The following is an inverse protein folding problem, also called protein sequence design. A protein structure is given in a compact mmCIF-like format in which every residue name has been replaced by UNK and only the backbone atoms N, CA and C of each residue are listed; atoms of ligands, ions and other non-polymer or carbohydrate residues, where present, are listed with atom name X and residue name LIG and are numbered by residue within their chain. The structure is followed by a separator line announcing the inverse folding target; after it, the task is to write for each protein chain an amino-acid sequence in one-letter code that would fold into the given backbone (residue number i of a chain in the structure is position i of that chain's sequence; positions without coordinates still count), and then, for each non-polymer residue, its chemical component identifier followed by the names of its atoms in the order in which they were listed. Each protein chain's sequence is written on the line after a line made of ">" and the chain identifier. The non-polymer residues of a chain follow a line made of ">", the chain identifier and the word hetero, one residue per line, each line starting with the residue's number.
data_IF_646148015900
#
_entry.id   IF_646148015900
#
_cell.length_a   1.000
_cell.length_b   1.000
_cell.length_c   1.000
_cell.angle_alpha   90.00
_cell.angle_beta   90.00
_cell.angle_gamma   90.00
#
_symmetry.space_group_name_H-M   'P 1'
#
loop_
_entity.id
_entity.type
_entity.pdbx_description
1 polymer ?
#
# COMPACT_ATOMS: atom_id res chain seq x y z
N UNK A 1 5.25 -14.88 15.37
CA UNK A 1 4.37 -13.81 16.14
C UNK A 1 5.86 -13.24 16.15
N UNK A 2 5.86 -11.89 16.22
CA UNK A 2 7.42 -10.97 16.05
C UNK A 2 7.80 -10.62 17.87
N UNK A 3 8.95 -10.30 17.51
CA UNK A 3 9.66 -10.06 19.30
C UNK A 3 9.94 -8.43 19.22
N UNK A 4 9.43 -7.52 20.32
CA UNK A 4 9.66 -5.90 19.94
C UNK A 4 11.12 -6.32 20.96
N UNK A 5 12.10 -5.30 20.00
CA UNK A 5 13.27 -4.67 21.25
C UNK A 5 13.04 -3.45 20.98
N UNK A 6 13.28 -2.55 22.39
CA UNK A 6 13.11 -1.52 23.01
C UNK A 6 14.58 -0.84 22.99
N UNK A 7 14.94 -0.07 22.88
CA UNK A 7 15.78 0.78 23.26
C UNK A 7 15.71 2.35 23.70
N UNK A 8 16.71 3.15 24.07
CA UNK A 8 16.23 4.65 25.16
C UNK A 8 15.23 5.52 23.64
N UNK A 9 15.49 5.19 22.40
CA UNK A 9 14.87 6.17 21.70
C UNK A 9 13.77 5.47 20.86
N UNK A 10 14.22 4.05 20.33
CA UNK A 10 13.57 3.50 19.38
C UNK A 10 13.44 2.22 19.58
N UNK A 11 12.21 1.84 18.72
CA UNK A 11 11.67 0.55 19.06
C UNK A 11 12.23 -0.20 17.57
N UNK A 12 12.10 -1.61 17.68
CA UNK A 12 12.33 -2.05 16.59
C UNK A 12 11.84 -3.81 16.58
N UNK A 13 11.13 -3.79 15.62
CA UNK A 13 10.66 -5.10 15.36
C UNK A 13 10.96 -6.39 14.45
N UNK A 14 11.31 -7.39 14.92
CA UNK A 14 12.12 -8.57 13.59
C UNK A 14 10.77 -8.84 13.28
N UNK A 15 11.02 -8.85 11.69
CA UNK A 15 10.04 -9.73 11.10
C UNK A 15 10.72 -11.03 10.93
N UNK A 16 10.26 -11.69 11.10
CA UNK A 16 10.12 -13.35 10.74
C UNK A 16 10.16 -14.01 8.95
N UNK A 17 11.08 -14.62 8.62
CA UNK A 17 11.52 -15.04 6.95
C UNK A 17 10.45 -15.08 5.89
N UNK A 18 9.38 -15.23 6.36
CA UNK A 18 7.58 -15.60 5.65
C UNK A 18 7.00 -14.13 5.78
N UNK A 19 7.37 -13.07 6.39
CA UNK A 19 7.00 -12.09 5.95
C UNK A 19 7.74 -10.81 5.64
N UNK A 20 9.33 -11.62 5.43
CA UNK A 20 9.91 -10.37 5.10
C UNK A 20 9.37 -9.53 3.83
N UNK A 21 10.14 -8.37 3.15
CA UNK A 21 10.17 -7.29 2.60
C UNK A 21 10.87 -7.97 1.12
N UNK A 22 10.62 -7.91 0.15
CA UNK A 22 11.26 -8.06 -1.21
C UNK A 22 12.88 -7.84 -0.88
N UNK A 23 13.57 -8.33 -1.62
CA UNK A 23 14.79 -7.72 -2.12
C UNK A 23 14.57 -6.22 -2.58
N UNK A 24 15.59 -5.31 -2.25
CA UNK A 24 16.08 -3.89 -2.20
C UNK A 24 14.75 -2.85 -1.25
N UNK A 25 13.66 -3.51 -0.82
CA UNK A 25 13.04 -2.51 0.32
C UNK A 25 13.98 -2.37 1.46
N UNK A 26 14.41 -1.23 1.50
CA UNK A 26 15.17 -0.33 2.36
C UNK A 26 14.36 0.40 3.38
N UNK A 27 13.31 1.47 2.99
CA UNK A 27 12.53 2.65 2.99
C UNK A 27 10.98 2.02 3.05
N UNK A 28 10.96 2.07 4.44
CA UNK A 28 9.18 1.79 4.54
C UNK A 28 8.17 3.27 5.11
N UNK A 29 7.13 3.42 4.99
CA UNK A 29 6.55 4.31 5.64
C UNK A 29 5.41 3.29 6.78
N UNK A 30 5.38 4.19 8.13
CA UNK A 30 5.06 3.16 8.94
C UNK A 30 3.15 4.46 9.33
N UNK A 31 1.98 3.85 9.42
CA UNK A 31 1.06 4.46 9.78
C UNK A 31 0.23 3.99 11.24
N UNK A 32 -0.25 4.62 11.79
CA UNK A 32 -0.82 4.37 12.62
C UNK A 32 -2.18 4.34 12.85
N UNK A 33 -2.97 3.23 13.34
CA UNK A 33 -4.17 3.31 13.43
C UNK A 33 -4.72 2.72 14.52
N UNK A 34 -4.95 3.17 15.31
CA UNK A 34 -5.21 3.07 16.97
C UNK A 34 -4.14 2.00 17.59
N UNK A 35 -4.09 1.44 18.05
CA UNK A 35 -3.11 0.31 18.25
C UNK A 35 -2.49 -0.36 17.39
N UNK A 36 -2.67 -0.45 16.03
CA UNK A 36 -2.43 -0.72 14.95
C UNK A 36 -1.24 -0.30 14.51
N UNK A 37 -0.09 -0.74 13.88
CA UNK A 37 1.27 -0.35 13.11
C UNK A 37 1.04 -0.51 11.41
N UNK A 38 0.34 -0.41 10.63
CA UNK A 38 0.78 -0.68 9.20
C UNK A 38 1.88 -0.24 8.22
N UNK A 39 2.82 -1.32 8.43
CA UNK A 39 3.83 -1.09 7.64
C UNK A 39 3.60 -1.59 6.22
N UNK A 40 4.76 -0.70 5.05
CA UNK A 40 4.23 -1.01 3.99
C UNK A 40 6.02 0.00 3.29
N UNK A 41 5.86 -0.44 2.06
CA UNK A 41 6.61 0.16 1.53
C UNK A 41 6.75 1.48 0.82
N UNK A 42 8.15 2.54 1.25
CA UNK A 42 7.71 3.84 0.37
C UNK A 42 6.88 3.96 -0.65
N UNK A 43 5.90 4.67 -1.39
CA UNK A 43 5.69 4.69 -2.58
C UNK A 43 4.56 3.85 -2.79
N UNK A 44 3.85 2.99 -2.02
CA UNK A 44 3.36 2.44 -2.19
C UNK A 44 1.82 2.16 -1.70
N UNK A 45 1.66 3.61 -1.14
CA UNK A 45 0.41 4.20 -0.16
C UNK A 45 -0.22 5.02 -1.28
N UNK A 46 -1.62 4.96 -1.00
CA UNK A 46 -2.73 5.79 -1.81
C UNK A 46 -2.65 7.30 -1.93
N UNK A 47 -2.16 7.88 -0.62
CA UNK A 47 -1.37 8.76 -0.64
C UNK A 47 -0.40 9.29 -1.59
N UNK A 48 0.61 8.54 -1.60
CA UNK A 48 1.34 8.73 -2.42
C UNK A 48 1.36 8.36 -3.64
N UNK A 49 0.03 7.69 -4.35
CA UNK A 49 -0.45 7.78 -5.38
C UNK A 49 -0.74 8.79 -5.66
N UNK A 50 -1.90 9.24 -4.86
CA UNK A 50 -2.61 10.59 -5.41
C UNK A 50 -1.85 12.09 -5.53
N UNK A 51 -0.91 12.13 -3.97
CA UNK A 51 -0.49 13.41 -4.29
C UNK A 51 0.69 13.59 -5.14
N UNK A 52 2.05 11.94 -5.17
CA UNK A 52 2.69 12.22 -5.99
C UNK A 52 3.23 11.26 -7.16
N UNK A 53 2.11 10.57 -7.33
CA UNK A 53 2.11 9.94 -8.13
C UNK A 53 2.20 10.34 -9.77
N UNK A 54 2.15 9.37 -10.51
CA UNK A 54 2.41 9.46 -12.07
C UNK A 54 1.16 10.45 -12.68
N UNK A 55 1.55 11.87 -13.19
CA UNK A 55 0.37 12.61 -14.16
C UNK A 55 0.02 11.68 -15.18
N UNK A 56 -1.31 11.55 -15.63
CA UNK A 56 -1.53 11.03 -16.78
C UNK A 56 -1.52 12.34 -17.75
N UNK A 57 -1.48 12.31 -18.62
CA UNK A 57 -1.68 13.17 -19.94
C UNK A 57 -3.37 13.86 -19.97
N UNK A 58 -3.77 15.05 -20.49
CA UNK A 58 -5.08 15.82 -20.66
C UNK A 58 -5.79 14.99 -21.51
N UNK A 59 -5.30 14.28 -22.26
CA UNK A 59 -6.40 13.19 -23.49
C UNK A 59 -6.18 12.01 -22.97
N UNK A 60 -5.52 11.76 -21.40
CA UNK A 60 -5.72 10.29 -21.16
C UNK A 60 -7.05 9.55 -21.00
N UNK A 61 -7.33 8.50 -21.75
CA UNK A 61 -8.65 7.87 -21.72
C UNK A 61 -10.00 8.71 -21.78
N UNK A 62 -9.71 9.45 -22.44
CA UNK A 62 -10.95 11.22 -23.08
C UNK A 62 -12.14 10.00 -23.56
N UNK A 63 -12.88 9.13 -23.25
CA UNK A 63 -13.69 8.26 -23.66
C UNK A 63 -13.67 7.09 -23.10
N UNK A 64 -14.67 7.02 -21.93
CA UNK A 64 -15.29 5.50 -21.43
C UNK A 64 -15.66 4.52 -22.15
N UNK A 65 -15.11 3.21 -22.55
CA UNK A 65 -15.22 2.22 -23.47
C UNK A 65 -16.96 2.07 -23.26
N UNK A 66 -17.70 1.65 -24.12
CA UNK A 66 -19.29 1.27 -23.42
C UNK A 66 -19.31 0.21 -22.99
N UNK A 67 -19.83 -0.19 -21.98
CA UNK A 67 -20.11 -1.14 -20.66
C UNK A 67 -21.61 -2.27 -21.20
N UNK A 68 -21.58 -2.85 -22.18
CA UNK A 68 -22.59 -3.79 -22.35
C UNK A 68 -22.50 -4.84 -20.96
N UNK A 69 -23.94 -4.83 -20.70
CA UNK A 69 -24.37 -5.57 -19.28
C UNK A 69 -25.15 -6.56 -20.07
N UNK A 70 -25.39 -7.82 -20.22
CA UNK A 70 -26.19 -8.74 -20.25
C UNK A 70 -27.27 -8.55 -19.20
N UNK A 71 -28.68 -8.61 -19.63
CA UNK A 71 -29.39 -9.12 -18.60
C UNK A 71 -29.40 -10.37 -17.96
N UNK A 72 -29.58 -9.78 -16.74
CA UNK A 72 -29.55 -10.71 -15.02
C UNK A 72 -30.45 -11.94 -15.45
N UNK A 73 -30.21 -12.99 -15.54
CA UNK A 73 -31.23 -13.94 -14.95
C UNK A 73 -32.22 -14.03 -13.57
N UNK A 74 -33.60 -14.03 -13.55
CA UNK A 74 -34.23 -14.00 -12.21
C UNK A 74 -34.18 -15.41 -11.97
N UNK A 75 -34.24 -14.64 -10.35
CA UNK A 75 -34.13 -15.76 -9.48
C UNK A 75 -35.51 -16.41 -9.21
#
# INVERSE_FOLDING_TARGET
>A
MCNLKQDLRTQAVRLPLDVRFPEGVHKVAIRVKGQERIIAPIGQTWDSFFLDGPRVSDDFLSERASQQQPGREAL
#
